data_IF_512498773192
#
_entry.id   IF_512498773192
#
_cell.length_a   1.000
_cell.length_b   1.000
_cell.length_c   1.000
_cell.angle_alpha   90.00
_cell.angle_beta   90.00
_cell.angle_gamma   90.00
#
_symmetry.space_group_name_H-M   'P 1'
#
loop_
_entity.id
_entity.type
_entity.pdbx_description
1 polymer ?
#
# COMPACT_ATOMS: atom_id res chain seq x y z
N UNK A 1 -22.67 -0.24 -28.26
CA UNK A 1 -23.13 -1.62 -27.85
C UNK A 1 -23.11 -1.67 -26.44
N UNK A 2 -21.74 -1.35 -25.82
CA UNK A 2 -21.66 -1.74 -24.39
C UNK A 2 -22.45 -0.70 -23.64
N UNK A 3 -23.52 0.72 -23.83
CA UNK A 3 -24.04 1.22 -22.98
C UNK A 3 -25.57 0.60 -23.18
N UNK A 4 -25.58 0.45 -24.28
CA UNK A 4 -27.02 -0.61 -24.56
C UNK A 4 -26.90 -1.87 -23.63
N UNK A 5 -25.93 -2.65 -23.59
CA UNK A 5 -26.09 -3.45 -22.69
C UNK A 5 -25.84 -3.77 -21.35
N UNK A 6 -24.88 -2.69 -20.75
CA UNK A 6 -25.19 -2.38 -19.14
C UNK A 6 -26.49 -1.48 -19.20
N UNK A 7 -27.23 -0.93 -19.39
CA UNK A 7 -28.58 -0.76 -19.41
C UNK A 7 -29.62 -1.75 -19.62
N UNK A 8 -29.40 -2.88 -20.42
CA UNK A 8 -30.20 -4.25 -20.17
C UNK A 8 -29.82 -5.19 -18.85
N UNK A 9 -28.66 -5.20 -18.92
CA UNK A 9 -28.24 -5.82 -17.58
C UNK A 9 -28.66 -5.20 -15.88
N UNK A 10 -29.16 -3.73 -16.55
CA UNK A 10 -29.38 -2.83 -15.05
C UNK A 10 -30.81 -3.55 -14.71
N UNK A 11 -31.83 -3.80 -15.82
CA UNK A 11 -33.17 -4.79 -14.99
C UNK A 11 -32.53 -6.73 -15.20
N UNK A 12 -31.66 -7.05 -15.19
CA UNK A 12 -31.77 -8.57 -15.44
C UNK A 12 -31.32 -8.65 -14.18
N UNK A 13 -31.52 -10.44 -13.73
CA UNK A 13 -31.07 -11.19 -12.72
C UNK A 13 -29.39 -11.20 -12.91
N UNK A 14 -29.05 -11.54 -13.55
CA UNK A 14 -26.97 -11.50 -13.33
C UNK A 14 -26.72 -10.43 -13.66
N UNK A 15 -25.72 -9.87 -13.02
CA UNK A 15 -24.87 -8.58 -13.23
C UNK A 15 -23.27 -9.01 -13.45
N UNK A 16 -23.03 -10.32 -13.96
CA UNK A 16 -21.45 -10.65 -13.83
C UNK A 16 -21.13 -10.06 -15.34
N UNK A 17 -19.66 -10.42 -15.21
CA UNK A 17 -19.07 -9.86 -16.56
C UNK A 17 -19.47 -11.33 -17.88
N UNK A 18 -19.84 -12.45 -17.41
CA UNK A 18 -20.45 -13.40 -18.28
C UNK A 18 -21.92 -13.08 -18.66
N UNK A 19 -22.66 -12.55 -17.58
CA UNK A 19 -23.76 -12.07 -18.32
C UNK A 19 -23.42 -10.61 -19.16
N UNK A 20 -22.57 -9.97 -18.76
CA UNK A 20 -22.24 -8.99 -20.11
C UNK A 20 -22.21 -9.28 -21.42
N UNK A 21 -21.25 -10.43 -21.33
CA UNK A 21 -20.31 -10.87 -22.35
C UNK A 21 -21.26 -11.81 -23.43
N UNK A 22 -22.60 -12.20 -22.84
CA UNK A 22 -23.51 -13.25 -23.30
C UNK A 22 -24.27 -12.57 -24.30
N UNK A 23 -24.74 -11.41 -24.10
CA UNK A 23 -25.75 -10.54 -24.48
C UNK A 23 -25.17 -9.29 -25.61
N UNK A 24 -23.77 -8.77 -24.74
CA UNK A 24 -22.88 -8.20 -26.25
C UNK A 24 -23.01 -8.91 -27.76
N UNK A 25 -23.40 -7.86 -28.69
CA UNK A 25 -23.27 -8.37 -30.35
C UNK A 25 -22.31 -8.37 -30.75
N UNK A 26 -21.07 -7.65 -30.47
CA UNK A 26 -19.89 -7.28 -30.98
C UNK A 26 -19.31 -8.75 -30.79
N UNK A 27 -18.55 -9.25 -31.29
CA UNK A 27 -17.54 -10.16 -30.81
C UNK A 27 -15.96 -9.64 -30.50
N UNK A 28 -15.12 -8.64 -30.87
CA UNK A 28 -14.29 -7.92 -30.47
C UNK A 28 -14.43 -7.42 -29.14
N UNK A 29 -15.56 -7.10 -28.45
CA UNK A 29 -15.95 -6.97 -27.07
C UNK A 29 -15.90 -8.27 -26.27
N UNK A 30 -16.82 -9.25 -26.89
CA UNK A 30 -16.82 -10.84 -26.05
C UNK A 30 -14.84 -11.28 -26.32
N UNK A 31 -14.51 -10.85 -27.34
CA UNK A 31 -13.21 -11.82 -27.27
C UNK A 31 -11.92 -11.19 -26.13
N UNK A 32 -12.65 -9.10 -26.25
CA UNK A 32 -11.75 -9.04 -25.00
C UNK A 32 -12.10 -9.06 -23.87
N UNK A 33 -13.09 -9.43 -23.26
CA UNK A 33 -13.90 -9.45 -22.23
C UNK A 33 -13.33 -10.98 -21.64
N UNK A 34 -14.16 -12.27 -22.71
CA UNK A 34 -13.68 -13.48 -22.09
C UNK A 34 -12.46 -13.72 -20.96
N UNK A 35 -11.51 -13.48 -21.25
CA UNK A 35 -10.44 -13.47 -20.08
C UNK A 35 -10.97 -13.24 -18.69
N UNK A 36 -11.69 -12.61 -18.58
CA UNK A 36 -12.66 -12.16 -17.30
C UNK A 36 -13.92 -13.02 -16.87
N UNK A 37 -14.26 -13.53 -17.97
CA UNK A 37 -15.74 -14.26 -17.22
C UNK A 37 -15.54 -15.69 -16.57
N UNK A 38 -16.42 -16.35 -16.23
CA UNK A 38 -15.94 -17.74 -15.65
C UNK A 38 -15.81 -18.48 -16.56
N UNK A 39 -16.02 -18.53 -17.74
CA UNK A 39 -15.02 -19.84 -18.68
C UNK A 39 -13.44 -19.45 -19.04
N UNK A 40 -12.98 -18.37 -18.75
CA UNK A 40 -12.03 -17.53 -18.47
C UNK A 40 -10.91 -17.91 -17.37
N UNK A 41 -9.43 -17.24 -17.53
CA UNK A 41 -8.53 -17.58 -16.31
C UNK A 41 -8.92 -16.53 -15.33
N UNK A 42 -9.65 -15.25 -15.40
CA UNK A 42 -9.56 -14.84 -14.36
C UNK A 42 -11.08 -14.64 -13.90
N UNK A 43 -12.01 -15.46 -14.49
CA UNK A 43 -13.37 -14.98 -13.59
C UNK A 43 -13.36 -15.47 -12.06
N UNK A 44 -12.62 -16.05 -11.47
CA UNK A 44 -12.64 -16.41 -10.27
C UNK A 44 -12.33 -14.66 -9.84
N UNK A 45 -11.92 -13.89 -10.19
CA UNK A 45 -11.47 -12.77 -9.30
C UNK A 45 -12.67 -11.42 -10.05
N UNK A 46 -13.20 -11.58 -11.09
CA UNK A 46 -13.62 -10.39 -11.76
C UNK A 46 -15.39 -10.38 -12.17
N UNK A 47 -15.77 -12.18 -12.17
CA UNK A 47 -16.95 -12.42 -12.43
C UNK A 47 -18.31 -12.76 -11.49
N UNK A 48 -17.85 -12.17 -10.05
CA UNK A 48 -19.22 -12.17 -9.48
C UNK A 48 -20.08 -11.87 -9.99
N UNK A 49 -21.03 -12.30 -9.44
CA UNK A 49 -23.04 -11.82 -9.63
C UNK A 49 -23.13 -10.57 -8.74
N UNK A 50 -22.27 -10.54 -7.39
CA UNK A 50 -21.94 -9.22 -6.31
C UNK A 50 -20.63 -9.24 -5.78
N UNK A 51 -20.46 -7.59 -5.64
CA UNK A 51 -19.58 -7.13 -5.65
C UNK A 51 -19.20 -7.27 -4.11
N UNK A 52 -18.53 -8.71 -3.56
CA UNK A 52 -18.22 -8.88 -2.54
C UNK A 52 -17.07 -8.21 -1.27
N UNK A 53 -15.90 -7.04 -1.65
CA UNK A 53 -15.24 -6.13 -1.66
C UNK A 53 -15.90 -5.63 -0.29
N UNK A 54 -15.42 -5.60 0.54
CA UNK A 54 -16.22 -4.70 1.82
C UNK A 54 -14.77 -3.85 2.06
N UNK A 55 -14.85 -2.81 2.77
CA UNK A 55 -13.50 -1.50 2.64
C UNK A 55 -13.95 -0.96 4.58
N UNK A 56 -12.78 -1.76 5.43
CA UNK A 56 -12.79 -1.28 6.69
C UNK A 56 -11.76 -0.15 7.13
N UNK A 57 -11.85 0.41 8.28
CA UNK A 57 -11.47 1.52 8.75
C UNK A 57 -9.55 1.46 8.71
N UNK A 58 -9.20 0.15 8.97
CA UNK A 58 -7.74 -0.49 8.33
C UNK A 58 -8.15 -1.80 7.34
N UNK A 59 -7.22 -1.59 6.36
CA UNK A 59 -7.52 -2.44 5.47
C UNK A 59 -5.88 -2.85 4.33
N UNK A 60 -6.30 -3.78 4.34
CA UNK A 60 -4.20 -4.29 3.57
C UNK A 60 -5.16 -4.83 2.37
N UNK A 61 -4.72 -4.56 0.99
CA UNK A 61 -4.20 -5.37 -0.12
C UNK A 61 -2.54 -6.11 -0.55
N UNK A 62 -2.87 -7.37 -0.10
CA UNK A 62 -1.84 -8.18 -1.03
C UNK A 62 -1.57 -8.60 -2.34
N UNK A 63 -0.70 -7.88 -2.72
CA UNK A 63 -0.40 -8.39 -4.68
C UNK A 63 0.00 -9.14 -4.99
N UNK A 64 1.25 -9.22 -4.34
CA UNK A 64 2.63 -9.92 -4.47
C UNK A 64 2.30 -11.10 -5.68
N UNK A 65 1.71 -12.00 -5.55
CA UNK A 65 0.80 -13.22 -6.05
C UNK A 65 0.39 -12.55 -7.25
N UNK A 66 -0.80 -11.47 -7.42
CA UNK A 66 -1.29 -10.89 -8.06
C UNK A 66 -0.34 -10.09 -9.09
N UNK A 67 0.51 -9.58 -9.28
CA UNK A 67 1.67 -8.98 -9.72
C UNK A 67 2.59 -9.99 -10.49
N UNK A 68 2.29 -11.16 -10.37
CA UNK A 68 3.18 -12.36 -10.95
C UNK A 68 2.61 -12.80 -11.69
N UNK A 69 0.76 -12.38 -11.55
CA UNK A 69 0.00 -13.32 -13.13
C UNK A 69 -0.31 -12.51 -13.95
N UNK A 70 1.29 -11.52 -14.20
CA UNK A 70 1.17 -10.49 -15.31
C UNK A 70 0.51 -9.74 -15.76
N UNK A 71 0.37 -8.84 -16.99
CA UNK A 71 -0.21 -7.32 -17.11
C UNK A 71 -2.01 -7.56 -17.58
N UNK A 72 -2.06 -8.58 -17.90
CA UNK A 72 -3.64 -8.92 -18.60
C UNK A 72 -4.83 -9.24 -16.85
N UNK A 73 -3.92 -9.51 -15.95
CA UNK A 73 -4.28 -10.02 -14.98
C UNK A 73 -4.89 -8.93 -13.76
N UNK A 74 -3.60 -8.35 -13.58
CA UNK A 74 -3.27 -7.37 -12.55
C UNK A 74 -3.80 -5.77 -12.91
N UNK A 75 -3.57 -5.30 -14.16
CA UNK A 75 -4.29 -3.97 -14.48
C UNK A 75 -6.01 -3.85 -14.05
N UNK A 76 -6.72 -4.63 -14.31
CA UNK A 76 -8.21 -4.63 -14.29
C UNK A 76 -8.50 -4.83 -12.98
N UNK A 77 -7.88 -5.95 -12.13
CA UNK A 77 -7.98 -6.16 -10.61
C UNK A 77 -7.50 -4.68 -9.70
N UNK A 78 -6.33 -4.23 -9.74
CA UNK A 78 -5.82 -3.22 -9.28
C UNK A 78 -6.42 -1.62 -10.07
N UNK A 79 -6.89 -1.60 -11.27
CA UNK A 79 -7.86 -0.22 -11.50
C UNK A 79 -9.36 -0.11 -10.65
N UNK A 80 -9.86 -1.60 -10.55
CA UNK A 80 -11.00 -1.73 -9.73
C UNK A 80 -10.87 -1.13 -8.35
N UNK A 81 -9.62 -1.92 -7.73
CA UNK A 81 -9.23 -1.87 -6.09
C UNK A 81 -9.06 -0.08 -5.83
N UNK A 82 -8.31 0.58 -7.05
CA UNK A 82 -8.44 1.86 -6.99
C UNK A 82 -9.79 2.78 -6.87
N UNK A 83 -10.34 2.59 -7.88
CA UNK A 83 -12.00 2.81 -8.50
C UNK A 83 -12.80 2.61 -6.99
N UNK A 84 -12.28 1.75 -6.08
CA UNK A 84 -13.65 1.48 -4.70
C UNK A 84 -12.81 2.23 -3.36
N UNK A 85 -11.10 2.34 -3.37
CA UNK A 85 -10.66 3.17 -2.90
C UNK A 85 -10.76 4.82 -2.83
N UNK A 86 -10.85 5.43 -3.54
CA UNK A 86 -11.37 6.83 -4.14
C UNK A 86 -12.77 7.05 -3.97
N UNK A 87 -14.15 6.27 -4.42
CA UNK A 87 -15.08 6.25 -4.27
C UNK A 87 -15.52 6.09 -2.28
N UNK A 88 -14.77 6.13 -1.77
CA UNK A 88 -14.49 5.59 -0.50
C UNK A 88 -14.08 7.15 0.82
N UNK A 89 -13.57 7.42 -0.39
CA UNK A 89 -12.86 8.81 0.68
C UNK A 89 -13.92 9.98 0.86
N UNK A 90 -14.83 10.34 1.58
CA UNK A 90 -15.85 11.35 2.50
C UNK A 90 -15.40 12.20 2.50
N UNK A 91 -13.86 12.67 2.70
CA UNK A 91 -13.41 14.07 3.31
C UNK A 91 -12.68 13.72 4.45
N UNK A 92 -12.98 12.81 5.47
CA UNK A 92 -12.75 11.54 6.97
C UNK A 92 -11.06 12.13 6.43
N UNK A 93 -10.68 12.38 7.45
CA UNK A 93 -8.51 12.04 7.41
C UNK A 93 -8.29 10.33 6.89
N UNK A 94 -8.08 10.52 5.88
CA UNK A 94 -7.31 9.22 5.42
C UNK A 94 -5.99 8.65 4.87
N UNK A 95 -5.54 7.74 5.25
CA UNK A 95 -4.07 6.82 4.84
C UNK A 95 -4.14 5.98 3.79
N UNK A 96 -3.57 6.56 2.56
CA UNK A 96 -3.28 5.64 1.79
C UNK A 96 -1.75 5.33 1.64
N UNK A 97 -1.51 3.82 1.98
CA UNK A 97 0.38 3.41 2.26
C UNK A 97 0.19 2.66 1.10
N UNK A 98 1.23 3.14 0.20
CA UNK A 98 2.01 2.29 -1.06
C UNK A 98 3.06 1.70 -0.68
N UNK A 99 3.03 0.37 0.04
CA UNK A 99 4.60 -0.51 0.69
C UNK A 99 5.08 -0.91 -0.96
N UNK A 100 6.35 -0.58 -1.38
CA UNK A 100 7.37 -0.91 -2.30
C UNK A 100 6.09 -1.10 -3.84
N UNK A 101 5.69 0.05 -3.81
CA UNK A 101 5.05 0.31 -4.80
C UNK A 101 5.73 0.84 -6.46
N UNK A 102 7.05 0.32 -6.31
CA UNK A 102 7.87 0.92 -7.65
C UNK A 102 7.89 -0.31 -8.54
N UNK A 103 7.38 -1.04 -8.44
CA UNK A 103 7.38 -2.26 -9.05
C UNK A 103 5.81 -1.91 -9.92
N UNK A 104 5.08 -1.55 -9.17
CA UNK A 104 3.61 -0.96 -9.76
C UNK A 104 3.65 -0.29 -10.81
N UNK A 105 4.78 1.33 -10.25
CA UNK A 105 5.48 2.52 -11.02
C UNK A 105 6.15 2.04 -12.65
N UNK A 106 6.44 0.74 -12.86
CA UNK A 106 7.35 0.20 -13.89
C UNK A 106 6.26 0.23 -14.94
N UNK A 107 4.83 0.21 -14.43
CA UNK A 107 3.40 0.40 -15.97
C UNK A 107 3.47 1.65 -16.10
N UNK A 108 3.14 2.43 -17.21
CA UNK A 108 2.55 3.30 -17.67
C UNK A 108 1.02 4.14 -16.75
N UNK A 109 0.31 3.11 -17.03
CA UNK A 109 -1.19 3.34 -16.34
C UNK A 109 -1.18 3.19 -14.39
N UNK A 110 0.17 2.63 -13.62
CA UNK A 110 -0.43 2.78 -12.77
C UNK A 110 0.65 4.18 -12.15
N UNK A 111 1.48 4.20 -12.60
CA UNK A 111 2.50 5.62 -12.86
C UNK A 111 1.49 6.76 -12.37
N UNK A 112 0.59 6.59 -14.13
CA UNK A 112 -0.02 7.99 -14.11
C UNK A 112 -1.00 8.17 -12.70
N UNK A 113 -1.74 6.75 -12.43
CA UNK A 113 -2.66 6.87 -11.46
C UNK A 113 -1.88 7.44 -9.77
N UNK A 114 -0.66 6.84 -9.65
CA UNK A 114 -0.21 7.17 -8.59
C UNK A 114 0.11 8.76 -8.80
N UNK A 115 0.38 9.23 -9.71
CA UNK A 115 0.64 10.46 -9.88
C UNK A 115 -0.47 11.44 -9.86
N UNK A 116 -2.22 10.81 -10.52
CA UNK A 116 -3.10 11.61 -9.91
C UNK A 116 -2.89 11.76 -7.98
N UNK A 117 -2.89 10.38 -7.79
CA UNK A 117 -3.68 10.55 -6.73
C UNK A 117 -2.78 11.39 -5.57
N UNK A 118 -1.22 11.44 -5.87
CA UNK A 118 0.03 12.28 -5.18
C UNK A 118 -0.72 13.67 -5.13
N UNK A 119 -1.21 14.15 -6.46
CA UNK A 119 -1.62 15.57 -6.55
C UNK A 119 -3.42 15.77 -6.21
N UNK A 120 -3.45 14.80 -6.51
CA UNK A 120 -5.20 15.08 -5.71
C UNK A 120 -6.04 15.21 -5.21
N UNK A 121 -5.28 14.06 -4.41
CA UNK A 121 -6.25 13.09 -2.77
C UNK A 121 -5.73 14.21 -1.66
N UNK A 122 -5.28 15.20 -1.89
CA UNK A 122 -4.80 16.17 -0.72
C UNK A 122 -6.12 16.62 -0.73
N UNK A 123 -7.03 17.11 -1.77
CA UNK A 123 -8.68 17.67 -1.68
C UNK A 123 -9.96 16.97 -1.03
N UNK A 124 -9.37 15.34 -1.01
CA UNK A 124 -10.27 14.72 -0.30
C UNK A 124 -9.59 14.37 1.56
N UNK A 125 -8.96 15.53 1.91
CA UNK A 125 -8.36 14.78 3.07
C UNK A 125 -7.26 13.94 2.97
N UNK A 126 -7.14 13.35 2.12
CA UNK A 126 -6.60 11.69 1.86
C UNK A 126 -4.35 12.36 1.69
N UNK A 127 -3.66 11.88 2.58
CA UNK A 127 -2.64 11.72 2.35
C UNK A 127 -2.15 10.24 1.80
N UNK A 128 -0.94 10.33 1.06
CA UNK A 128 -0.31 9.00 0.15
C UNK A 128 1.00 9.18 0.83
N UNK A 129 1.15 7.51 1.30
CA UNK A 129 2.27 7.56 2.05
C UNK A 129 3.28 6.34 0.92
N UNK A 130 4.46 6.50 0.32
CA UNK A 130 5.19 5.72 -0.58
C UNK A 130 5.88 5.32 0.49
N UNK A 131 6.55 4.34 0.75
CA UNK A 131 7.48 3.57 1.64
C UNK A 131 8.14 2.40 0.71
N UNK A 132 9.48 2.27 0.93
CA UNK A 132 10.55 1.85 0.11
C UNK A 132 11.86 1.41 0.38
N UNK A 133 12.22 0.67 0.22
CA UNK A 133 14.01 -0.20 0.91
C UNK A 133 14.69 -0.19 -0.23
N UNK A 134 14.40 -0.05 -1.56
CA UNK A 134 14.49 -0.04 -2.53
C UNK A 134 14.94 1.41 -3.21
N UNK A 135 16.06 2.10 -2.76
CA UNK A 135 16.45 3.39 -3.75
C UNK A 135 16.58 3.29 -4.77
N UNK A 136 17.45 2.03 -5.53
CA UNK A 136 17.34 1.90 -6.92
C UNK A 136 16.25 2.19 -7.87
N UNK A 137 15.22 1.27 -7.19
CA UNK A 137 14.06 0.90 -7.94
C UNK A 137 13.01 1.92 -7.95
N UNK A 138 13.41 2.84 -6.97
CA UNK A 138 12.36 4.30 -6.91
C UNK A 138 13.25 5.24 -8.30
N UNK A 139 14.43 5.21 -8.50
CA UNK A 139 15.00 5.65 -9.12
C UNK A 139 14.46 5.37 -10.89
N UNK A 140 14.83 3.90 -11.33
CA UNK A 140 14.48 3.36 -12.37
C UNK A 140 13.14 3.52 -12.90
N UNK A 141 12.10 3.53 -11.60
CA UNK A 141 10.59 4.05 -12.02
C UNK A 141 10.27 4.95 -12.78
N UNK A 142 10.85 6.16 -12.85
CA UNK A 142 11.05 7.47 -12.89
C UNK A 142 9.82 8.41 -12.47
N UNK A 143 9.58 8.33 -11.07
CA UNK A 143 8.87 8.80 -10.63
C UNK A 143 9.49 10.15 -9.60
N UNK A 144 10.92 10.17 -9.52
CA UNK A 144 12.01 11.15 -8.94
C UNK A 144 11.20 12.18 -8.40
N UNK A 145 10.74 13.06 -10.18
CA UNK A 145 10.40 14.23 -10.49
C UNK A 145 8.99 14.90 -9.32
N UNK A 146 8.21 13.34 -9.54
CA UNK A 146 6.95 13.49 -8.20
C UNK A 146 6.94 13.55 -6.95
N UNK A 147 7.92 12.67 -6.37
CA UNK A 147 8.49 12.11 -5.22
C UNK A 147 8.97 14.21 -4.81
N UNK A 148 9.75 14.38 -5.45
CA UNK A 148 10.74 15.74 -5.45
C UNK A 148 9.27 16.72 -5.03
N UNK A 149 8.16 16.88 -5.81
CA UNK A 149 7.09 17.94 -5.83
C UNK A 149 6.19 17.76 -5.14
N UNK A 150 5.60 16.52 -5.16
CA UNK A 150 4.41 15.93 -4.69
C UNK A 150 4.91 15.48 -3.47
N UNK A 151 5.82 14.89 -2.83
CA UNK A 151 6.40 14.20 -1.34
C UNK A 151 7.00 15.58 -0.98
N UNK A 152 6.50 16.47 0.04
CA UNK A 152 6.81 17.40 1.14
C UNK A 152 7.60 16.77 1.62
N UNK A 153 7.21 16.05 2.48
CA UNK A 153 7.46 15.18 3.67
C UNK A 153 8.73 14.03 3.41
N UNK A 154 9.61 14.19 3.79
CA UNK A 154 10.44 12.91 3.62
C UNK A 154 10.67 12.15 4.82
N UNK A 155 10.68 11.28 5.26
CA UNK A 155 11.37 10.09 6.65
C UNK A 155 12.06 9.53 5.75
N UNK A 156 13.61 9.39 6.30
CA UNK A 156 15.01 8.85 5.66
C UNK A 156 15.01 7.95 7.08
N UNK A 157 15.55 6.55 6.97
CA UNK A 157 16.03 5.88 7.60
C UNK A 157 17.16 5.53 7.92
N UNK A 158 18.01 5.40 8.60
CA UNK A 158 19.68 4.99 8.36
C UNK A 158 20.14 4.39 7.47
N UNK A 159 21.05 5.12 6.28
CA UNK A 159 21.61 4.66 5.05
C UNK A 159 23.02 4.65 5.11
N UNK A 160 23.58 3.65 5.72
CA UNK A 160 25.14 4.08 5.72
C UNK A 160 25.88 4.56 4.42
N UNK A 161 24.96 3.72 3.44
CA UNK A 161 25.28 3.73 1.97
C UNK A 161 25.04 5.11 1.47
N UNK A 162 24.52 6.29 1.77
CA UNK A 162 24.11 7.55 1.59
C UNK A 162 24.98 8.02 1.10
N UNK A 163 26.63 8.11 0.89
CA UNK A 163 27.53 8.77 0.56
C UNK A 163 28.16 8.08 -0.75
N UNK A 164 27.83 6.94 -1.20
CA UNK A 164 28.49 6.17 -2.20
C UNK A 164 27.94 6.94 -3.72
N UNK A 165 28.45 7.18 -4.35
CA UNK A 165 28.23 7.51 -5.75
C UNK A 165 26.89 6.37 -6.32
N UNK A 166 26.27 7.16 -6.59
CA UNK A 166 24.77 6.59 -7.27
C UNK A 166 23.51 6.89 -5.85
N UNK A 167 24.10 5.88 -5.18
CA UNK A 167 23.33 6.49 -3.51
C UNK A 167 23.03 8.11 -3.04
N UNK A 168 23.91 8.70 -3.37
CA UNK A 168 23.90 10.06 -2.92
C UNK A 168 23.41 10.74 -4.14
N UNK A 169 23.21 10.88 -5.39
CA UNK A 169 23.13 11.48 -6.52
C UNK A 169 21.34 11.31 -6.47
N UNK A 170 20.83 10.25 -5.37
CA UNK A 170 19.74 9.65 -5.85
C UNK A 170 19.05 11.06 -4.30
N UNK A 171 19.55 10.91 -3.53
CA UNK A 171 19.25 12.36 -1.90
C UNK A 171 19.27 13.61 -2.90
N UNK A 172 20.17 13.71 -3.91
CA UNK A 172 20.29 15.03 -3.97
C UNK A 172 19.39 15.38 -5.06
N UNK A 173 18.75 14.44 -5.91
CA UNK A 173 17.92 14.71 -7.03
C UNK A 173 16.25 14.62 -6.44
N UNK A 174 16.14 14.09 -4.96
CA UNK A 174 15.47 14.59 -4.08
C UNK A 174 14.94 15.34 -3.36
N UNK A 175 15.99 16.44 -3.25
CA UNK A 175 16.30 17.67 -2.90
C UNK A 175 17.46 18.33 -1.70
N UNK A 176 18.25 16.83 -0.83
CA UNK A 176 18.76 17.05 0.02
C UNK A 176 20.18 17.28 -0.26
N UNK A 177 20.39 18.27 0.56
CA UNK A 177 22.47 18.87 0.40
C UNK A 177 23.32 18.06 1.35
N UNK A 178 24.31 18.14 1.37
CA UNK A 178 25.12 16.56 1.59
C UNK A 178 25.12 17.12 3.32
N UNK A 179 24.88 18.07 3.77
CA UNK A 179 24.52 17.90 5.48
C UNK A 179 23.52 16.75 5.62
N UNK A 180 22.55 17.00 4.60
CA UNK A 180 21.14 16.04 5.09
C UNK A 180 21.83 14.64 4.85
N UNK A 181 22.61 14.67 4.25
CA UNK A 181 22.94 13.33 3.14
C UNK A 181 23.95 12.76 4.22
N UNK A 182 24.37 13.59 4.70
CA UNK A 182 25.59 12.90 5.96
C UNK A 182 24.97 12.43 7.67
N UNK A 183 23.75 13.42 7.66
CA UNK A 183 23.08 12.87 8.81
C UNK A 183 22.00 11.55 8.80
N UNK A 184 21.65 11.08 7.51
CA UNK A 184 20.81 9.90 7.04
C UNK A 184 22.20 8.84 7.11
N UNK A 185 23.70 9.01 6.66
CA UNK A 185 24.61 8.31 6.61
C UNK A 185 25.06 7.91 7.97
N UNK A 186 24.89 9.06 8.94
CA UNK A 186 25.35 8.65 10.34
C UNK A 186 24.47 8.25 11.45
N UNK A 187 23.25 8.25 10.81
CA UNK A 187 21.63 8.24 12.15
C UNK A 187 22.50 6.44 12.94
N UNK A 188 22.05 6.31 13.43
CA UNK A 188 22.08 5.07 14.52
C UNK A 188 20.71 4.23 13.79
N UNK A 189 21.12 3.11 13.30
CA UNK A 189 19.97 1.73 12.93
C UNK A 189 18.74 1.97 13.94
N UNK A 190 17.51 1.57 13.61
CA UNK A 190 16.60 1.21 14.62
C UNK A 190 16.55 2.22 15.71
N UNK A 191 16.89 3.79 15.73
CA UNK A 191 16.98 4.22 16.62
C UNK A 191 16.43 5.81 16.05
N UNK A 192 17.04 6.00 15.25
CA UNK A 192 17.62 7.58 14.94
C UNK A 192 16.97 7.60 13.23
N UNK A 193 15.66 8.38 13.23
CA UNK A 193 14.76 8.72 12.38
C UNK A 193 15.27 10.18 11.55
N UNK A 194 15.58 10.54 10.48
CA UNK A 194 15.50 11.80 9.78
C UNK A 194 14.48 12.15 8.86
N UNK A 195 13.81 13.12 9.50
CA UNK A 195 12.61 13.77 8.72
C UNK A 195 12.91 15.33 7.96
N UNK A 196 12.80 15.46 7.01
CA UNK A 196 12.68 16.53 6.41
C UNK A 196 11.40 16.83 6.10
N UNK A 197 10.67 17.89 5.64
CA UNK A 197 9.17 18.71 5.51
C UNK A 197 9.66 20.53 5.26
N UNK A 198 8.40 20.83 5.02
CA UNK A 198 8.15 22.51 4.61
C UNK A 198 8.09 23.01 6.20
N UNK A 199 7.97 22.39 7.32
CA UNK A 199 8.13 22.58 9.07
C UNK A 199 9.07 22.75 9.46
N UNK A 200 10.06 22.36 8.92
CA UNK A 200 11.19 22.19 9.04
C UNK A 200 12.28 20.44 9.01
N UNK A 201 12.89 20.27 9.29
CA UNK A 201 14.30 19.12 9.33
C UNK A 201 15.03 18.68 10.69
N UNK A 202 14.84 17.48 10.87
CA UNK A 202 15.47 17.34 12.46
C UNK A 202 15.87 15.44 12.23
N UNK A 203 16.92 15.54 12.77
CA UNK A 203 16.90 14.03 13.18
C UNK A 203 16.52 13.33 14.80
N UNK A 204 15.89 12.58 14.79
CA UNK A 204 14.77 12.57 16.20
C UNK A 204 14.70 10.85 16.38
N UNK A 205 14.95 10.72 17.69
CA UNK A 205 14.68 9.13 18.09
C UNK A 205 13.61 8.65 18.25
N UNK A 206 13.40 7.44 17.53
CA UNK A 206 12.14 6.85 17.02
C UNK A 206 11.77 6.15 19.00
N UNK A 207 11.56 6.13 19.69
CA UNK A 207 11.59 6.37 21.10
C UNK A 207 10.17 5.23 20.92
N UNK A 208 9.65 4.09 20.01
CA UNK A 208 8.70 3.23 20.77
C UNK A 208 9.07 2.63 22.13
N UNK A 209 7.97 2.79 23.07
CA UNK A 209 8.03 2.53 24.42
C UNK A 209 7.65 0.93 23.95
N UNK A 210 8.17 -0.06 25.41
CA UNK A 210 7.68 -1.47 25.65
C UNK A 210 6.64 -2.42 24.73
N UNK A 211 5.60 -1.40 24.75
CA UNK A 211 4.47 -1.95 24.18
C UNK A 211 4.26 -1.94 23.11
N UNK A 212 4.47 -1.02 22.04
CA UNK A 212 4.78 -0.67 20.96
C UNK A 212 5.74 -1.34 20.49
N UNK A 213 6.98 -0.78 20.81
CA UNK A 213 7.97 -1.84 20.68
C UNK A 213 7.57 -3.58 20.25
N UNK A 214 6.95 -4.12 21.27
CA UNK A 214 6.80 -5.80 21.28
C UNK A 214 6.02 -5.97 20.30
N UNK A 215 4.80 -5.30 19.54
CA UNK A 215 3.86 -5.24 18.01
C UNK A 215 4.64 -4.83 17.27
N UNK A 216 5.01 -3.81 16.98
CA UNK A 216 5.84 -3.00 15.37
C UNK A 216 7.43 -3.79 14.76
N UNK A 217 7.75 -3.93 16.24
CA UNK A 217 8.96 -4.97 16.04
C UNK A 217 9.08 -6.28 15.74
N UNK A 218 7.67 -7.07 16.08
CA UNK A 218 7.65 -8.38 16.04
C UNK A 218 7.41 -8.98 14.20
N UNK A 219 8.12 -9.07 13.53
CA UNK A 219 7.91 -9.04 12.09
C UNK A 219 8.19 -10.15 12.10
N UNK A 220 9.01 -11.29 12.60
CA UNK A 220 9.58 -12.12 12.21
C UNK A 220 8.78 -13.77 12.10
N UNK A 221 8.79 -14.83 11.38
CA UNK A 221 8.16 -16.09 10.97
C UNK A 221 7.49 -16.50 12.52
N UNK A 222 8.63 -16.36 13.27
CA UNK A 222 8.91 -16.74 14.81
C UNK A 222 7.33 -16.08 15.53
N UNK A 223 8.05 -14.97 15.49
CA UNK A 223 6.71 -13.79 16.21
C UNK A 223 5.34 -13.98 15.63
N UNK A 224 4.87 -14.19 14.70
CA UNK A 224 4.07 -13.69 13.48
C UNK A 224 3.37 -15.39 14.27
N UNK A 225 4.20 -16.91 14.19
CA UNK A 225 3.87 -18.05 14.32
C UNK A 225 3.17 -18.21 15.85
N UNK A 226 4.09 -17.40 17.17
CA UNK A 226 3.88 -17.10 18.60
C UNK A 226 2.68 -16.65 18.70
N UNK A 227 2.24 -15.71 18.18
CA UNK A 227 0.91 -14.46 18.03
C UNK A 227 0.02 -15.33 17.63
N UNK A 228 -0.02 -16.52 16.28
CA UNK A 228 -1.12 -17.10 16.11
C UNK A 228 -1.21 -17.88 17.59
N UNK A 229 -0.28 -18.96 18.13
CA UNK A 229 -0.80 -19.68 18.82
C UNK A 229 -1.20 -19.43 19.96
N UNK A 230 -1.15 -18.22 20.78
CA UNK A 230 -1.52 -17.77 21.66
C UNK A 230 -2.72 -16.97 21.46
N UNK A 231 -3.34 -16.75 20.19
CA UNK A 231 -4.28 -16.18 19.51
C UNK A 231 -5.16 -17.55 20.20
N UNK A 232 -4.93 -18.20 19.57
CA UNK A 232 -5.49 -19.79 19.10
C UNK A 232 -5.82 -20.08 21.14
N UNK A 233 -5.15 -20.04 21.53
CA UNK A 233 -5.18 -20.59 23.01
C UNK A 233 -5.82 -19.53 24.31
N UNK A 234 -6.30 -17.92 23.96
CA UNK A 234 -5.87 -16.90 25.07
C UNK A 234 -7.53 -15.81 24.25
N UNK A 235 -7.40 -16.49 23.20
CA UNK A 235 -8.63 -15.06 22.07
C UNK A 235 -8.48 -14.00 22.72
N UNK A 236 -9.17 -13.27 23.24
CA UNK A 236 -9.25 -11.75 23.12
C UNK A 236 -7.84 -11.50 24.20
N UNK A 237 -7.25 -11.98 25.05
CA UNK A 237 -6.69 -11.94 26.10
C UNK A 237 -5.32 -12.42 25.57
N UNK A 238 -5.04 -12.84 24.39
CA UNK A 238 -3.68 -12.86 23.93
C UNK A 238 -2.61 -11.63 23.97
N UNK A 239 -3.22 -10.85 23.82
CA UNK A 239 -2.10 -9.55 24.11
C UNK A 239 -1.54 -9.11 25.10
N UNK A 240 -1.55 -9.99 26.22
CA UNK A 240 -1.34 -10.01 27.63
C UNK A 240 -0.34 -11.06 27.81
N UNK A 241 -0.54 -11.99 27.14
CA UNK A 241 0.29 -12.98 27.14
C UNK A 241 1.67 -12.82 26.54
N UNK A 242 1.36 -12.75 25.22
CA UNK A 242 2.51 -11.78 24.17
C UNK A 242 3.09 -11.11 24.77
N UNK A 243 2.93 -9.76 25.50
CA UNK A 243 3.41 -8.65 26.12
C UNK A 243 4.39 -9.04 27.51
N UNK A 244 3.88 -10.18 28.47
CA UNK A 244 4.18 -10.71 29.33
C UNK A 244 5.57 -11.97 28.41
N UNK A 245 5.41 -12.31 27.77
CA UNK A 245 6.29 -12.71 27.20
C UNK A 245 7.72 -12.06 26.83
N UNK A 246 7.31 -11.20 26.37
CA UNK A 246 8.54 -9.95 25.84
C UNK A 246 8.77 -9.13 27.02
N UNK A 247 8.72 -9.68 28.01
CA UNK A 247 9.16 -9.08 29.55
C UNK A 247 8.07 -7.77 30.03
N UNK A 248 7.21 -7.75 29.32
CA UNK A 248 6.43 -6.42 30.03
C UNK A 248 5.05 -6.50 31.14
N UNK A 249 5.64 -6.17 32.23
CA UNK A 249 5.45 -6.93 33.69
C UNK A 249 4.03 -6.31 33.84
N UNK A 250 3.65 -5.55 33.56
CA UNK A 250 2.44 -4.92 33.71
C UNK A 250 1.13 -4.86 32.28
N UNK A 251 1.46 -5.80 31.58
CA UNK A 251 0.47 -5.65 30.45
C UNK A 251 -1.09 -5.29 30.89
N UNK A 252 -1.51 -6.44 31.74
CA UNK A 252 -2.98 -6.26 31.83
C UNK A 252 -3.44 -4.65 32.41
N UNK A 253 -2.75 -4.02 33.07
CA UNK A 253 -2.98 -2.86 33.32
C UNK A 253 -2.85 -1.86 32.28
N UNK A 254 -1.66 -1.98 31.43
CA UNK A 254 -1.34 -1.21 30.41
C UNK A 254 -2.76 -1.43 28.99
N UNK A 255 -2.82 -2.50 29.36
CA UNK A 255 -4.34 -3.14 27.90
C UNK A 255 -5.88 -2.31 28.54
N UNK A 256 -5.73 -2.24 29.83
CA UNK A 256 -7.15 -2.18 30.70
C UNK A 256 -7.67 -0.93 30.34
N UNK A 257 -6.35 0.20 29.60
CA UNK A 257 -6.50 1.76 29.98
C UNK A 257 -6.39 2.23 28.17
N UNK A 258 -6.09 1.53 27.35
CA UNK A 258 -5.92 1.48 25.90
C UNK A 258 -7.48 1.62 24.88
#
# INVERSE_FOLDING_TARGET
AISRQIGLLAAAQGRSLSDFVSGVQLREIKDALHHYTVDGPMGHLLDAEEDGLTLRAFQTFEVEELMNMGERHLIPVLLYLFRRIEKRLTGAPSLIILDEAWLMLGHPIFRDKIREWLKVLRKANCAVILATQSISDADRSGIIDVLKESCPTKICLPNGAAREPGTREFYERIGFNSRQIEIVATATPKREYYVASPEGRRLFDMALGPIALAFAGASGKEDLARVRALRQAFQEAWPIHWLTERGVGNAHTLLANA
#
